data_IF_096125511905
#
_entry.id   IF_096125511905
#
_cell.length_a   1.000
_cell.length_b   1.000
_cell.length_c   1.000
_cell.angle_alpha   90.00
_cell.angle_beta   90.00
_cell.angle_gamma   90.00
#
_symmetry.space_group_name_H-M   'P 1'
#
loop_
_entity.id
_entity.type
_entity.pdbx_description
1 polymer ?
#
# COMPACT_ATOMS: atom_id res chain seq x y z
N UNK A 1 -32.17 20.51 -8.94
CA UNK A 1 -31.49 21.34 -8.56
C UNK A 1 -30.75 21.67 -7.40
N UNK A 2 -31.65 21.71 -6.26
CA UNK A 2 -31.16 21.67 -4.36
C UNK A 2 -30.05 20.91 -4.64
N UNK A 3 -30.57 19.68 -4.88
CA UNK A 3 -29.45 18.37 -4.58
C UNK A 3 -28.29 18.76 -5.54
N UNK A 4 -28.26 18.74 -6.19
CA UNK A 4 -26.55 19.05 -7.22
C UNK A 4 -25.98 20.24 -6.45
N UNK A 5 -26.38 21.25 -6.18
CA UNK A 5 -25.93 22.54 -5.38
C UNK A 5 -25.11 21.82 -4.07
N UNK A 6 -25.67 20.85 -3.29
CA UNK A 6 -25.20 20.68 -1.86
C UNK A 6 -24.22 19.60 -2.66
N UNK A 7 -24.54 18.72 -3.32
CA UNK A 7 -23.49 18.13 -3.92
C UNK A 7 -22.28 18.74 -4.63
N UNK A 8 -22.42 19.50 -5.12
CA UNK A 8 -20.94 20.22 -5.28
C UNK A 8 -20.48 20.79 -3.99
N UNK A 9 -20.95 21.47 -3.90
CA UNK A 9 -20.71 22.56 -2.14
C UNK A 9 -19.73 21.08 -0.98
N UNK A 10 -20.33 20.25 -0.71
CA UNK A 10 -19.57 18.93 -0.43
C UNK A 10 -18.33 18.63 -1.31
N UNK A 11 -18.16 18.78 -2.15
CA UNK A 11 -17.32 18.14 -3.24
C UNK A 11 -16.17 19.40 -3.29
N UNK A 12 -16.74 20.71 -3.43
CA UNK A 12 -16.09 22.04 -2.63
C UNK A 12 -15.61 22.02 -1.48
N UNK A 13 -16.02 21.38 -0.37
CA UNK A 13 -15.51 21.54 0.77
C UNK A 13 -14.51 20.16 1.42
N UNK A 14 -14.82 19.21 0.64
CA UNK A 14 -13.89 17.96 0.66
C UNK A 14 -12.95 18.46 -0.01
N UNK A 15 -12.65 18.88 -1.44
CA UNK A 15 -11.71 18.91 -2.13
C UNK A 15 -10.80 20.66 -1.21
N UNK A 16 -11.44 21.35 -0.56
CA UNK A 16 -10.95 22.51 0.47
C UNK A 16 -10.17 21.72 1.74
N UNK A 17 -10.86 20.74 1.86
CA UNK A 17 -10.51 19.93 3.42
C UNK A 17 -9.11 19.02 2.90
N UNK A 18 -9.17 18.26 1.87
CA UNK A 18 -8.25 17.33 1.31
C UNK A 18 -7.32 18.93 1.31
N UNK A 19 -6.86 19.72 0.57
CA UNK A 19 -5.99 21.13 -0.04
C UNK A 19 -6.02 21.64 1.25
N UNK A 20 -6.64 21.92 2.40
CA UNK A 20 -6.07 22.26 4.02
C UNK A 20 -5.47 21.59 4.49
N UNK A 21 -5.99 20.00 4.25
CA UNK A 21 -5.01 19.10 4.88
C UNK A 21 -3.42 18.75 4.21
N UNK A 22 -3.49 19.38 3.08
CA UNK A 22 -2.28 19.10 2.25
C UNK A 22 -2.39 20.83 2.58
N UNK A 23 -2.34 22.05 3.19
CA UNK A 23 -1.55 23.11 3.05
C UNK A 23 -0.32 22.99 3.52
N UNK A 24 0.79 22.74 2.83
CA UNK A 24 2.02 22.86 2.77
C UNK A 24 1.86 24.35 3.58
N UNK A 25 2.47 24.01 4.92
CA UNK A 25 3.06 25.11 6.45
C UNK A 25 4.66 25.58 4.96
N UNK A 26 4.38 26.67 3.88
CA UNK A 26 5.35 27.33 3.08
C UNK A 26 5.81 28.29 3.85
N UNK A 27 6.74 27.43 4.74
CA UNK A 27 7.34 28.89 5.15
C UNK A 27 8.28 29.53 4.16
N UNK A 28 8.22 30.94 3.42
CA UNK A 28 8.62 31.59 2.64
C UNK A 28 10.36 31.35 3.09
N UNK A 29 11.08 30.90 2.92
CA UNK A 29 12.65 31.33 2.51
C UNK A 29 13.17 32.31 2.33
N UNK A 30 12.79 33.42 2.30
CA UNK A 30 13.58 34.71 1.63
C UNK A 30 15.12 34.65 1.85
N UNK A 31 15.29 34.15 0.43
CA UNK A 31 16.98 33.94 -0.01
C UNK A 31 16.74 33.47 -1.83
N UNK A 32 18.07 34.03 -2.68
CA UNK A 32 17.91 33.25 -4.40
C UNK A 32 18.00 31.99 -4.34
N UNK A 33 16.72 31.38 -4.13
CA UNK A 33 16.71 29.93 -4.25
C UNK A 33 16.80 30.20 -6.00
N UNK A 34 17.89 29.32 -6.47
CA UNK A 34 17.78 28.85 -7.93
C UNK A 34 16.35 28.30 -8.96
N UNK A 35 15.61 29.20 -9.54
CA UNK A 35 14.77 28.66 -10.00
C UNK A 35 14.63 27.45 -10.70
N UNK A 36 13.74 26.67 -10.55
CA UNK A 36 13.98 24.98 -11.31
C UNK A 36 13.83 25.67 -13.14
N UNK A 37 14.64 24.50 -13.83
CA UNK A 37 14.36 24.59 -14.71
C UNK A 37 13.57 23.84 -15.46
N UNK A 38 12.93 24.82 -16.59
CA UNK A 38 11.48 24.62 -17.08
C UNK A 38 11.51 23.10 -17.54
N UNK A 39 12.88 22.22 -18.09
CA UNK A 39 13.49 21.07 -18.55
C UNK A 39 12.82 20.18 -17.55
N UNK A 40 13.20 20.62 -16.68
CA UNK A 40 12.93 19.53 -15.32
C UNK A 40 11.74 19.53 -14.90
N UNK A 41 11.24 20.70 -14.65
CA UNK A 41 9.66 20.74 -14.82
C UNK A 41 8.39 19.63 -16.13
N UNK A 42 9.50 20.26 -17.00
CA UNK A 42 8.38 19.02 -18.46
C UNK A 42 8.92 17.63 -18.22
N UNK A 43 9.73 17.18 -17.82
CA UNK A 43 10.62 15.94 -17.60
C UNK A 43 9.93 15.21 -16.28
N UNK A 44 9.28 15.74 -15.26
CA UNK A 44 8.60 15.24 -13.46
C UNK A 44 7.27 15.50 -14.60
N UNK A 45 6.84 16.37 -15.07
CA UNK A 45 5.36 16.12 -15.86
C UNK A 45 5.30 14.70 -16.63
N UNK A 46 6.08 14.82 -17.49
CA UNK A 46 5.88 13.62 -18.46
C UNK A 46 6.08 12.14 -17.65
N UNK A 47 6.93 12.10 -16.60
CA UNK A 47 6.74 10.56 -15.65
C UNK A 47 5.55 10.81 -15.02
N UNK A 48 4.69 11.97 -14.47
CA UNK A 48 3.26 11.94 -14.06
C UNK A 48 2.22 11.47 -14.81
N UNK A 49 2.40 11.65 -16.63
CA UNK A 49 1.23 11.19 -17.14
C UNK A 49 1.36 10.13 -17.38
N UNK A 50 2.94 9.75 -17.64
CA UNK A 50 3.20 7.93 -17.50
C UNK A 50 2.57 7.54 -16.83
N UNK A 51 2.75 7.67 -15.38
CA UNK A 51 2.83 7.15 -14.26
C UNK A 51 0.55 7.15 -14.12
N UNK A 52 0.09 8.23 -14.73
CA UNK A 52 -1.23 8.62 -14.48
C UNK A 52 -1.72 7.68 -16.04
N UNK A 53 -0.91 7.27 -17.34
CA UNK A 53 -1.68 6.40 -18.26
C UNK A 53 -1.53 5.03 -18.11
N UNK A 54 -0.87 4.39 -17.05
CA UNK A 54 -0.77 2.94 -16.15
C UNK A 54 -1.84 2.71 -15.48
N UNK A 55 -2.02 3.67 -14.36
CA UNK A 55 -2.88 3.97 -13.49
C UNK A 55 -4.49 3.72 -14.16
N UNK A 56 -4.92 4.78 -15.08
CA UNK A 56 -6.32 4.55 -16.04
C UNK A 56 -6.00 3.11 -16.42
N UNK A 57 -5.20 2.49 -17.11
CA UNK A 57 -5.18 1.09 -17.37
C UNK A 57 -5.58 0.25 -16.51
N UNK A 58 -5.70 0.31 -15.23
CA UNK A 58 -5.71 -0.25 -14.29
C UNK A 58 -7.57 -0.14 -13.97
N UNK A 59 -8.05 1.03 -13.93
CA UNK A 59 -8.62 1.29 -13.67
C UNK A 59 -10.41 0.87 -14.81
N UNK A 60 -9.33 0.89 -16.16
CA UNK A 60 -10.18 0.42 -17.19
C UNK A 60 -10.45 -1.21 -17.03
N UNK A 61 -8.98 -2.19 -16.87
CA UNK A 61 -8.99 -3.36 -16.16
C UNK A 61 -10.02 -3.42 -15.14
N UNK A 62 -10.62 -2.70 -14.13
CA UNK A 62 -11.33 -3.18 -12.86
C UNK A 62 -12.62 -2.38 -13.35
N UNK A 63 -13.01 -1.95 -13.91
CA UNK A 63 -14.44 -1.74 -14.77
C UNK A 63 -14.81 -2.87 -15.53
N UNK A 64 -13.61 -3.59 -16.30
CA UNK A 64 -14.05 -4.56 -17.12
C UNK A 64 -14.34 -5.95 -16.04
N UNK A 65 -13.47 -6.15 -14.95
CA UNK A 65 -13.31 -7.33 -13.96
C UNK A 65 -15.47 -7.32 -13.74
N UNK A 66 -15.60 -6.23 -12.78
CA UNK A 66 -16.83 -6.04 -11.86
C UNK A 66 -17.98 -5.95 -13.26
N UNK A 67 -17.59 -6.36 -14.08
CA UNK A 67 -18.89 -6.29 -15.13
C UNK A 67 -19.17 -7.91 -15.10
N UNK A 68 -18.12 -8.81 -14.59
CA UNK A 68 -17.98 -10.39 -15.38
C UNK A 68 -18.58 -11.06 -13.91
N UNK A 69 -18.94 -12.27 -14.12
CA UNK A 69 -19.69 -12.86 -12.93
C UNK A 69 -18.67 -13.33 -11.57
N UNK A 70 -18.46 -12.91 -11.06
CA UNK A 70 -17.19 -13.19 -10.14
C UNK A 70 -17.36 -12.80 -8.87
N UNK A 71 -17.28 -14.01 -7.25
CA UNK A 71 -17.60 -13.81 -6.08
C UNK A 71 -17.58 -12.23 -5.61
N UNK A 72 -18.52 -11.72 -4.63
CA UNK A 72 -18.44 -10.71 -4.25
C UNK A 72 -17.22 -10.07 -3.56
N UNK A 73 -16.98 -11.12 -2.72
CA UNK A 73 -15.06 -10.54 -2.47
C UNK A 73 -14.57 -10.32 -3.34
N UNK A 74 -14.38 -10.80 -4.11
CA UNK A 74 -13.40 -10.16 -5.68
C UNK A 74 -13.91 -9.31 -5.91
N UNK A 75 -15.22 -8.72 -6.56
CA UNK A 75 -15.73 -7.46 -6.69
C UNK A 75 -15.20 -6.48 -5.72
N UNK A 76 -15.46 -6.50 -4.38
CA UNK A 76 -15.46 -5.85 -3.36
C UNK A 76 -14.19 -5.48 -3.28
N UNK A 77 -12.69 -5.84 -3.46
CA UNK A 77 -11.27 -6.08 -3.63
C UNK A 77 -11.22 -5.02 -4.95
N UNK A 78 -11.18 -5.76 -6.18
CA UNK A 78 -11.50 -4.85 -6.87
C UNK A 78 -12.31 -3.49 -7.38
N UNK A 79 -13.32 -2.92 -6.35
CA UNK A 79 -13.79 -1.77 -6.52
C UNK A 79 -12.89 -0.81 -5.71
N UNK A 80 -12.40 -1.57 -4.30
CA UNK A 80 -11.67 -0.63 -3.29
C UNK A 80 -10.40 -0.36 -4.28
N UNK A 81 -9.64 -1.46 -4.67
CA UNK A 81 -8.15 -1.07 -5.77
C UNK A 81 -8.53 -0.01 -7.01
N UNK A 82 -9.33 -0.48 -7.51
CA UNK A 82 -10.47 1.00 -8.54
C UNK A 82 -10.29 2.27 -7.81
N UNK A 83 -10.86 2.30 -6.59
CA UNK A 83 -10.69 4.08 -5.95
C UNK A 83 -9.60 4.23 -5.21
N UNK A 84 -8.96 3.76 -4.88
CA UNK A 84 -7.53 3.91 -4.61
C UNK A 84 -6.69 4.12 -5.98
N UNK A 85 -6.92 3.53 -7.47
CA UNK A 85 -6.28 4.20 -8.30
C UNK A 85 -7.06 5.88 -8.95
N UNK A 86 -8.46 5.69 -8.70
CA UNK A 86 -9.17 6.91 -9.26
C UNK A 86 -8.63 8.06 -8.28
N UNK A 87 -8.27 7.53 -7.30
CA UNK A 87 -7.98 9.09 -6.25
C UNK A 87 -6.52 9.16 -6.73
N UNK A 88 -5.82 8.42 -6.72
CA UNK A 88 -4.25 8.75 -7.86
C UNK A 88 -4.21 9.35 -8.58
N UNK A 89 -5.63 9.14 -9.79
CA UNK A 89 -5.31 9.58 -10.61
C UNK A 89 -5.87 11.45 -10.59
N UNK A 90 -6.71 11.44 -9.57
CA UNK A 90 -6.90 12.68 -9.30
C UNK A 90 -5.84 13.77 -8.52
N UNK A 91 -4.87 13.03 -7.86
CA UNK A 91 -3.61 13.85 -7.32
C UNK A 91 -3.03 14.13 -8.45
N UNK A 92 -3.00 13.38 -9.38
CA UNK A 92 -1.76 13.21 -10.73
C UNK A 92 -2.70 14.55 -11.28
N UNK A 93 -3.52 14.61 -11.53
CA UNK A 93 -4.41 15.89 -12.35
C UNK A 93 -4.39 16.96 -11.53
N UNK A 94 -4.37 16.79 -10.60
CA UNK A 94 -4.27 18.31 -9.55
C UNK A 94 -3.22 18.81 -9.45
N UNK A 95 -2.14 18.30 -9.33
CA UNK A 95 -0.23 18.74 -9.55
C UNK A 95 -0.04 18.90 -10.48
N UNK A 96 -0.30 18.38 -11.82
CA UNK A 96 0.02 18.88 -12.91
C UNK A 96 -1.20 20.28 -13.48
N UNK A 97 -2.33 20.25 -12.86
CA UNK A 97 -2.86 21.49 -13.13
C UNK A 97 -2.33 22.78 -12.55
N UNK A 98 -2.02 22.38 -11.28
CA UNK A 98 -1.49 23.53 -10.19
C UNK A 98 0.10 23.41 -10.45
N UNK A 99 0.68 22.98 -11.41
CA UNK A 99 2.52 22.89 -11.43
C UNK A 99 3.42 24.10 -11.37
N UNK A 100 2.60 25.09 -11.94
CA UNK A 100 3.33 26.64 -12.11
C UNK A 100 2.94 27.03 -10.52
N UNK A 101 1.91 26.62 -9.54
CA UNK A 101 2.09 27.36 -8.03
C UNK A 101 3.71 26.85 -7.62
N UNK A 102 4.39 25.76 -7.90
CA UNK A 102 5.47 25.02 -7.37
C UNK A 102 6.75 25.48 -8.13
N UNK A 103 6.80 26.24 -8.86
CA UNK A 103 7.79 27.14 -9.92
C UNK A 103 8.81 27.91 -9.19
N UNK A 104 8.73 28.44 -7.58
CA UNK A 104 9.23 28.77 -6.44
C UNK A 104 10.04 28.04 -5.81
N UNK A 105 9.70 26.83 -5.70
CA UNK A 105 10.66 25.50 -4.74
C UNK A 105 11.55 25.31 -5.61
N UNK A 106 12.40 24.62 -4.49
CA UNK A 106 13.78 23.89 -5.04
C UNK A 106 14.01 23.23 -5.71
N UNK A 107 14.70 22.22 -6.53
CA UNK A 107 14.15 20.80 -7.19
C UNK A 107 14.06 19.97 -6.19
N UNK A 108 14.96 19.39 -5.12
CA UNK A 108 14.71 19.10 -3.82
C UNK A 108 13.09 18.61 -3.60
N UNK A 109 12.14 20.02 -3.36
CA UNK A 109 11.05 20.13 -3.03
C UNK A 109 9.91 19.75 -4.21
N UNK A 110 10.67 20.29 -5.47
CA UNK A 110 9.38 19.90 -6.57
C UNK A 110 9.17 18.17 -6.71
N UNK A 111 10.67 17.90 -6.52
CA UNK A 111 11.13 16.31 -6.92
C UNK A 111 10.37 15.34 -5.43
N UNK A 112 10.77 15.97 -4.49
CA UNK A 112 9.48 15.71 -3.03
C UNK A 112 7.93 15.53 -3.44
N UNK A 113 7.83 16.08 -3.81
CA UNK A 113 6.14 16.79 -4.18
C UNK A 113 5.79 15.48 -5.29
N UNK A 114 6.47 15.32 -6.63
CA UNK A 114 6.08 14.49 -7.57
C UNK A 114 6.57 13.02 -6.52
N UNK A 115 7.35 12.41 -6.40
CA UNK A 115 7.62 11.38 -5.54
C UNK A 115 6.52 10.40 -4.60
N UNK A 116 6.36 11.73 -4.06
CA UNK A 116 4.95 11.63 -2.76
C UNK A 116 3.71 11.42 -3.68
N UNK A 117 3.25 11.22 -4.85
CA UNK A 117 2.04 11.15 -5.28
C UNK A 117 2.40 9.77 -5.55
N UNK A 118 3.28 9.37 -6.07
CA UNK A 118 3.17 7.57 -6.29
C UNK A 118 3.83 6.99 -5.32
N UNK A 119 4.20 7.32 -4.06
CA UNK A 119 3.93 6.39 -2.90
C UNK A 119 3.06 6.56 -2.45
N UNK A 120 2.34 7.61 -2.37
CA UNK A 120 0.73 7.74 -2.05
C UNK A 120 -0.53 6.52 -2.32
N UNK A 121 0.02 6.32 -4.04
CA UNK A 121 -0.91 5.50 -4.36
C UNK A 121 -0.43 4.54 -4.11
N UNK A 122 0.53 4.09 -3.76
CA UNK A 122 1.14 2.48 -2.99
C UNK A 122 0.19 2.60 -1.46
N UNK A 123 0.33 3.50 -0.97
CA UNK A 123 -0.16 3.70 0.40
C UNK A 123 -2.14 3.11 0.51
N UNK A 124 -2.29 3.89 -0.29
CA UNK A 124 -3.72 3.35 -0.51
C UNK A 124 -4.27 2.45 -0.72
N UNK A 125 -3.45 1.42 -2.05
CA UNK A 125 -3.63 0.47 -2.55
C UNK A 125 -3.11 -0.89 -1.50
N UNK A 126 -2.11 -0.44 -0.63
CA UNK A 126 -1.31 -1.10 0.64
C UNK A 126 -2.96 -1.25 1.71
N UNK A 127 -3.36 -0.08 1.62
CA UNK A 127 -4.38 0.18 3.34
C UNK A 127 -5.63 -0.83 2.36
N UNK A 128 -6.29 -0.53 1.20
CA UNK A 128 -7.33 -1.51 0.57
C UNK A 128 -7.22 -2.97 1.39
N UNK A 129 -6.11 -3.22 0.69
CA UNK A 129 -5.15 -4.43 0.74
C UNK A 129 -5.28 -5.25 1.87
N UNK A 130 -5.09 -4.64 2.98
CA UNK A 130 -5.40 -4.84 4.38
C UNK A 130 -6.77 -5.14 4.88
N UNK A 131 -7.42 -4.23 4.57
CA UNK A 131 -8.67 -3.98 4.80
C UNK A 131 -9.81 -5.29 4.52
N UNK A 132 -9.25 -5.62 2.88
CA UNK A 132 -10.40 -7.27 2.55
C UNK A 132 -9.85 -7.52 2.51
N UNK A 133 -8.08 -8.04 2.75
CA UNK A 133 -7.72 -9.23 3.73
C UNK A 133 -8.11 -9.54 5.21
N UNK A 134 -8.17 -8.51 5.98
CA UNK A 134 -9.09 -8.99 7.41
C UNK A 134 -10.32 -8.59 7.09
N UNK A 135 -11.79 -8.43 6.03
CA UNK A 135 -12.82 -8.96 5.92
C UNK A 135 -12.50 -9.90 5.81
N UNK A 136 -12.46 -10.82 4.66
CA UNK A 136 -11.98 -12.18 3.90
C UNK A 136 -11.81 -13.13 5.17
N UNK A 137 -10.32 -12.76 6.15
CA UNK A 137 -10.47 -13.39 6.95
C UNK A 137 -11.64 -13.76 8.17
N UNK A 138 -11.94 -12.75 8.18
CA UNK A 138 -13.41 -12.57 9.05
C UNK A 138 -14.60 -13.41 8.35
N UNK A 139 -14.75 -13.52 6.94
CA UNK A 139 -15.66 -14.29 6.58
C UNK A 139 -15.60 -15.40 5.89
N UNK A 140 -14.78 -16.08 6.07
CA UNK A 140 -13.76 -17.29 5.05
C UNK A 140 -13.11 -18.06 6.35
N UNK A 141 -14.26 -19.43 6.67
CA UNK A 141 -13.40 -19.87 7.71
C UNK A 141 -12.20 -20.86 7.50
N UNK A 142 -11.75 -21.32 6.26
CA UNK A 142 -10.33 -21.80 5.29
C UNK A 142 -9.19 -21.12 5.65
N UNK A 143 -9.23 -19.74 5.53
CA UNK A 143 -8.25 -18.89 5.91
C UNK A 143 -7.80 -18.91 7.40
N UNK A 144 -9.18 -18.49 8.07
CA UNK A 144 -8.79 -18.08 9.36
C UNK A 144 -8.05 -19.66 10.33
N UNK A 145 -8.80 -21.06 9.63
CA UNK A 145 -8.37 -22.11 10.45
C UNK A 145 -7.09 -22.74 10.45
N UNK A 146 -6.44 -21.89 8.95
CA UNK A 146 -5.24 -22.12 8.40
C UNK A 146 -3.83 -20.83 9.36
N UNK A 147 -4.83 -20.02 9.57
CA UNK A 147 -4.11 -19.18 10.62
C UNK A 147 -4.05 -19.66 11.87
N UNK A 148 -5.16 -19.79 12.76
CA UNK A 148 -5.57 -20.56 13.63
C UNK A 148 -4.60 -21.50 14.00
N UNK A 149 -4.67 -22.52 13.00
CA UNK A 149 -3.57 -23.94 13.56
C UNK A 149 -2.42 -23.38 13.41
N UNK A 150 -1.85 -22.09 12.89
CA UNK A 150 -0.19 -22.09 13.03
C UNK A 150 -0.40 -21.44 13.90
N UNK A 151 -1.57 -20.39 14.80
CA UNK A 151 -1.30 -19.84 16.20
C UNK A 151 -1.00 -20.75 17.31
N UNK A 152 -2.07 -21.76 17.00
CA UNK A 152 -2.20 -23.39 17.86
C UNK A 152 -0.83 -23.96 18.09
N UNK A 153 -0.41 -24.16 17.43
CA UNK A 153 0.82 -24.78 16.73
C UNK A 153 2.09 -24.26 17.73
N UNK A 154 2.14 -22.72 17.49
CA UNK A 154 2.83 -21.81 18.34
C UNK A 154 3.09 -21.60 19.94
N UNK A 155 1.69 -21.93 20.53
CA UNK A 155 1.38 -21.95 21.92
C UNK A 155 1.42 -23.32 22.27
N UNK A 156 1.39 -24.37 21.49
CA UNK A 156 1.66 -25.57 22.15
C UNK A 156 3.41 -26.05 21.94
N UNK A 157 3.90 -25.75 21.29
CA UNK A 157 5.28 -25.21 21.38
C UNK A 157 5.57 -24.20 22.95
N UNK A 158 4.96 -23.18 22.83
CA UNK A 158 5.39 -22.81 24.72
C UNK A 158 4.98 -23.39 25.80
N UNK A 159 3.61 -24.51 25.31
CA UNK A 159 3.55 -25.14 26.44
C UNK A 159 4.21 -26.00 27.12
N UNK A 160 4.49 -27.21 26.20
CA UNK A 160 5.96 -28.16 25.60
C UNK A 160 7.14 -27.78 26.79
N UNK A 161 7.17 -26.17 26.22
CA UNK A 161 8.58 -25.76 27.03
C UNK A 161 8.53 -25.17 28.34
N UNK A 162 7.29 -24.95 28.77
CA UNK A 162 7.20 -24.46 30.07
C UNK A 162 7.36 -25.29 31.05
N UNK A 163 7.85 -25.08 32.07
CA UNK A 163 7.46 -25.47 33.46
C UNK A 163 6.17 -25.19 34.27
N UNK A 164 5.74 -26.76 34.37
CA UNK A 164 4.35 -26.68 34.73
C UNK A 164 4.49 -26.03 36.41
N UNK A 165 5.24 -26.29 37.26
CA UNK A 165 5.58 -25.83 38.70
C UNK A 165 6.06 -24.18 38.97
N UNK A 166 6.54 -23.46 37.83
CA UNK A 166 6.35 -22.36 37.70
C UNK A 166 4.94 -21.14 38.33
N UNK A 167 5.61 -20.43 39.40
CA UNK A 167 4.68 -20.21 40.29
C UNK A 167 5.11 -18.21 40.20
N UNK A 168 3.89 -17.47 40.17
CA UNK A 168 4.28 -16.16 40.46
C UNK A 168 4.33 -15.49 38.72
N UNK A 169 5.69 -14.72 38.65
CA UNK A 169 5.70 -14.19 37.90
C UNK A 169 6.09 -14.86 36.43
N UNK A 170 6.47 -16.21 36.53
CA UNK A 170 6.90 -17.29 35.46
C UNK A 170 5.27 -17.54 34.77
N UNK A 171 4.56 -17.89 35.81
CA UNK A 171 2.71 -18.03 35.05
C UNK A 171 2.02 -16.61 34.27
N UNK A 172 2.51 -15.32 34.61
CA UNK A 172 1.57 -14.62 34.17
C UNK A 172 2.98 -13.67 33.08
N UNK A 173 3.71 -14.48 32.78
CA UNK A 173 4.75 -14.01 31.66
C UNK A 173 4.55 -15.69 30.56
N UNK A 174 4.31 -16.49 31.17
CA UNK A 174 3.32 -17.50 29.54
C UNK A 174 2.15 -17.36 29.44
N UNK A 175 1.15 -16.41 30.36
CA UNK A 175 -0.15 -15.88 29.99
C UNK A 175 0.18 -15.10 28.99
N UNK A 176 1.05 -14.05 28.90
CA UNK A 176 1.22 -12.96 28.09
C UNK A 176 1.84 -13.52 26.71
N UNK A 177 2.48 -14.52 26.55
CA UNK A 177 2.92 -14.99 25.96
C UNK A 177 1.88 -15.82 24.36
N UNK A 178 1.52 -16.36 25.42
CA UNK A 178 -0.03 -17.14 24.70
C UNK A 178 -0.93 -15.75 24.39
N UNK A 179 -0.96 -15.15 24.88
CA UNK A 179 -1.97 -14.14 24.39
C UNK A 179 -1.29 -13.23 23.32
N UNK A 180 -0.38 -12.80 23.15
CA UNK A 180 0.45 -12.45 21.78
C UNK A 180 0.54 -12.89 20.99
N UNK A 181 0.50 -14.67 21.11
CA UNK A 181 0.23 -15.39 19.62
C UNK A 181 -1.53 -15.14 19.54
N UNK A 182 -2.52 -15.30 20.17
CA UNK A 182 -3.42 -14.92 19.86
C UNK A 182 -4.19 -13.78 19.24
N UNK A 183 -3.40 -13.00 19.41
CA UNK A 183 -3.60 -11.54 19.06
C UNK A 183 -3.09 -11.52 17.83
N UNK A 184 -2.30 -12.16 16.81
CA UNK A 184 -1.87 -12.37 15.58
C UNK A 184 -3.10 -12.98 14.52
N UNK A 185 -4.18 -12.93 15.01
CA UNK A 185 -5.22 -13.85 13.80
C UNK A 185 -4.96 -12.90 12.99
N UNK A 186 -5.09 -11.19 13.10
CA UNK A 186 -5.60 -10.18 12.09
C UNK A 186 -4.34 -9.50 11.66
N UNK A 187 -3.20 -10.24 12.31
CA UNK A 187 -1.30 -9.86 12.19
C UNK A 187 -0.97 -10.00 10.57
N UNK A 188 -1.19 -8.98 10.01
CA UNK A 188 -0.46 -8.91 8.35
C UNK A 188 1.03 -9.80 8.10
N UNK A 189 1.68 -9.61 8.94
CA UNK A 189 2.84 -10.57 8.96
C UNK A 189 2.84 -11.79 9.27
N UNK A 190 1.80 -12.27 10.13
CA UNK A 190 1.85 -13.73 10.74
C UNK A 190 0.36 -13.99 9.59
N UNK A 191 -0.51 -13.39 8.67
CA UNK A 191 -0.86 -13.89 7.79
C UNK A 191 -0.20 -13.99 6.92
N UNK A 192 1.02 -13.32 6.08
CA UNK A 192 1.47 -13.54 4.93
C UNK A 192 2.39 -14.49 5.05
N UNK A 193 2.82 -14.75 6.18
CA UNK A 193 3.76 -15.82 6.41
C UNK A 193 3.23 -16.93 6.40
N UNK A 194 1.85 -17.02 6.80
CA UNK A 194 1.00 -18.14 6.98
C UNK A 194 0.62 -18.72 5.25
N UNK A 195 -0.11 -17.79 4.66
CA UNK A 195 0.22 -18.05 3.21
C UNK A 195 1.00 -18.61 2.57
N UNK A 196 2.36 -17.86 2.49
CA UNK A 196 3.76 -18.53 1.99
C UNK A 196 4.10 -20.25 2.16
N UNK A 197 3.81 -20.53 3.91
CA UNK A 197 4.00 -21.88 4.49
C UNK A 197 2.91 -22.89 3.76
N UNK A 198 1.92 -21.93 3.33
CA UNK A 198 1.06 -23.02 2.51
C UNK A 198 1.16 -22.79 0.78
N UNK A 199 2.09 -22.45 0.12
CA UNK A 199 2.42 -22.00 -1.24
C UNK A 199 0.63 -21.27 -1.71
N UNK A 200 0.29 -20.92 -0.72
CA UNK A 200 -0.88 -19.55 -1.75
C UNK A 200 -0.10 -18.66 -2.35
N UNK A 201 0.36 -18.19 -1.86
CA UNK A 201 1.58 -17.21 -1.99
C UNK A 201 3.25 -17.37 -2.62
N UNK A 202 3.83 -17.43 -3.58
CA UNK A 202 5.18 -17.52 -3.52
C UNK A 202 5.87 -16.92 -2.60
N UNK A 203 7.99 -17.11 -2.84
CA UNK A 203 8.77 -16.23 -2.29
C UNK A 203 8.76 -14.66 -2.96
N UNK A 204 8.36 -14.55 -4.10
CA UNK A 204 8.07 -13.10 -4.89
C UNK A 204 7.17 -12.76 -4.09
N UNK A 205 5.75 -13.19 -4.31
CA UNK A 205 4.95 -12.73 -3.36
C UNK A 205 5.11 -12.16 -2.57
N UNK A 206 5.69 -13.01 -1.87
CA UNK A 206 5.91 -12.87 -0.20
C UNK A 206 7.27 -11.36 -0.11
N UNK A 207 7.92 -11.34 -0.60
CA UNK A 207 9.09 -10.39 -0.72
C UNK A 207 8.39 -9.29 -0.84
N UNK A 208 7.76 -9.12 -2.23
CA UNK A 208 7.04 -7.62 -2.43
C UNK A 208 6.30 -7.33 -1.83
N UNK A 209 5.12 -8.05 -0.90
CA UNK A 209 4.39 -7.57 0.00
C UNK A 209 4.83 -7.60 1.33
N UNK A 210 5.97 -7.89 2.04
CA UNK A 210 6.93 -7.57 3.12
C UNK A 210 7.46 -6.10 2.23
N UNK A 211 8.22 -6.05 1.22
CA UNK A 211 8.67 -4.89 0.87
C UNK A 211 7.47 -3.45 0.84
N UNK A 212 6.11 -3.83 0.24
CA UNK A 212 5.10 -2.92 0.34
C UNK A 212 4.85 -2.23 1.76
N UNK A 213 4.68 -3.79 3.08
CA UNK A 213 4.66 -3.68 4.07
C UNK A 213 5.46 -2.36 5.16
N UNK A 214 7.05 -2.82 4.64
CA UNK A 214 7.78 -2.09 5.11
C UNK A 214 8.02 -0.44 4.41
N UNK A 215 7.64 0.12 3.30
CA UNK A 215 7.22 0.83 2.89
C UNK A 215 5.97 1.87 3.45
N UNK A 216 4.94 0.96 3.66
CA UNK A 216 3.34 1.61 4.55
C UNK A 216 3.68 1.97 5.94
N UNK A 217 4.46 1.16 6.26
CA UNK A 217 4.66 1.07 8.22
C UNK A 217 5.96 2.74 8.19
N UNK A 218 6.98 2.95 7.26
CA UNK A 218 7.87 3.93 7.19
C UNK A 218 7.36 5.12 6.79
N UNK A 219 6.24 5.20 6.19
CA UNK A 219 5.23 6.51 5.77
C UNK A 219 4.84 7.00 6.45
N UNK A 220 4.16 6.68 8.15
CA UNK A 220 3.46 6.90 9.15
C UNK A 220 4.81 7.92 9.56
N UNK A 221 6.30 7.86 9.44
CA UNK A 221 7.32 9.02 9.80
C UNK A 221 7.92 10.18 8.84
N UNK A 222 6.56 10.50 7.93
CA UNK A 222 7.54 12.16 6.87
C UNK A 222 8.48 11.16 6.16
N UNK A 223 7.50 9.92 5.17
CA UNK A 223 8.03 9.26 4.00
C UNK A 223 9.23 9.10 4.66
N UNK A 224 10.05 8.45 5.60
CA UNK A 224 10.88 8.22 5.50
C UNK A 224 11.52 7.11 5.98
N UNK A 225 12.45 6.39 5.78
CA UNK A 225 12.51 4.70 5.95
C UNK A 225 12.76 4.56 7.34
N UNK A 226 12.26 3.73 8.45
CA UNK A 226 12.09 3.30 9.79
C UNK A 226 13.99 1.85 9.45
N UNK A 227 13.47 1.42 8.68
CA UNK A 227 14.96 0.68 8.76
C UNK A 227 15.61 0.97 7.62
N UNK A 228 16.73 0.30 6.97
CA UNK A 228 17.40 -0.38 5.79
C UNK A 228 16.04 -1.72 5.35
N UNK A 229 15.78 -1.07 3.75
CA UNK A 229 15.08 -1.80 2.65
C UNK A 229 15.51 -1.93 1.44
N UNK A 230 15.37 -3.40 1.11
CA UNK A 230 16.62 -3.45 -0.55
C UNK A 230 15.24 -4.89 -1.06
N UNK A 231 14.86 -4.26 -1.89
CA UNK A 231 14.32 -5.18 -2.98
C UNK A 231 14.84 -5.15 -4.56
N UNK A 232 14.44 -6.41 -4.93
CA UNK A 232 14.92 -6.20 -6.33
C UNK A 232 13.64 -6.63 -6.81
N UNK A 233 12.99 -6.23 -8.22
CA UNK A 233 11.57 -7.12 -8.54
C UNK A 233 11.90 -6.88 -10.04
N UNK A 234 12.27 -8.12 -10.64
CA UNK A 234 12.23 -8.99 -11.79
C UNK A 234 10.75 -8.51 -12.50
N UNK A 235 10.90 -7.32 -13.61
CA UNK A 235 9.07 -7.13 -14.49
C UNK A 235 9.33 -8.39 -15.55
N UNK A 236 8.49 -9.51 -15.23
CA UNK A 236 8.35 -10.05 -16.25
C UNK A 236 8.09 -9.48 -18.05
N UNK A 237 7.03 -8.46 -17.95
CA UNK A 237 6.90 -8.48 -19.27
C UNK A 237 8.27 -7.23 -19.70
N UNK A 238 9.15 -6.83 -19.30
CA UNK A 238 9.87 -5.77 -19.91
C UNK A 238 10.72 -6.43 -19.70
N UNK A 239 11.55 -7.14 -18.84
CA UNK A 239 12.34 -8.29 -18.73
C UNK A 239 13.33 -7.08 -18.48
N UNK A 240 12.85 -6.10 -17.57
CA UNK A 240 13.74 -5.10 -16.42
C UNK A 240 13.82 -5.64 -15.09
N UNK A 241 14.80 -5.26 -14.33
CA UNK A 241 14.89 -5.72 -12.97
C UNK A 241 14.98 -4.23 -12.03
N UNK A 242 13.82 -3.84 -11.47
CA UNK A 242 13.60 -2.45 -10.82
C UNK A 242 14.45 -3.16 -9.25
N UNK A 243 15.63 -1.84 -8.71
CA UNK A 243 16.33 -1.95 -7.73
C UNK A 243 15.85 -0.90 -6.71
N UNK A 244 14.88 -1.49 -5.69
CA UNK A 244 14.73 -0.35 -4.44
C UNK A 244 15.39 -0.54 -3.37
N UNK A 245 16.44 0.41 -3.37
CA UNK A 245 17.45 0.34 -1.94
C UNK A 245 16.97 1.83 -1.08
N UNK A 246 16.56 1.55 0.01
CA UNK A 246 16.49 2.85 0.68
C UNK A 246 17.28 2.52 1.94
N UNK A 247 18.51 3.48 2.70
CA UNK A 247 18.83 2.90 3.46
C UNK A 247 17.88 3.88 4.87
N UNK A 248 17.85 3.03 6.31
CA UNK A 248 17.36 3.92 7.22
C UNK A 248 17.52 5.08 7.42
N UNK A 249 16.75 6.07 7.22
CA UNK A 249 16.76 7.67 7.23
C UNK A 249 16.52 8.53 6.48
N UNK A 250 16.44 7.43 5.13
CA UNK A 250 16.12 8.18 3.91
C UNK A 250 14.91 8.35 3.48
N UNK A 251 14.54 9.24 2.43
CA UNK A 251 13.26 9.41 2.09
C UNK A 251 12.84 8.41 1.08
N UNK A 252 11.42 7.90 1.13
CA UNK A 252 11.04 6.65 0.54
C UNK A 252 10.56 7.08 -0.69
N UNK A 253 11.02 7.91 -1.91
CA UNK A 253 10.64 8.11 -3.09
C UNK A 253 12.08 8.74 -3.50
N UNK A 254 11.58 7.67 -4.90
CA UNK A 254 12.83 8.26 -6.30
C UNK A 254 11.76 9.00 -7.06
N UNK A 255 12.35 10.28 -7.22
CA UNK A 255 11.33 11.08 -8.10
C UNK A 255 12.02 10.83 -9.68
N UNK A 256 12.62 10.43 -10.09
CA UNK A 256 12.95 9.84 -11.19
C UNK A 256 12.70 8.13 -11.63
N UNK A 257 12.12 7.53 -10.57
CA UNK A 257 11.76 5.90 -11.22
C UNK A 257 10.38 5.97 -10.43
N UNK A 258 9.18 6.78 -10.69
CA UNK A 258 7.84 6.60 -10.28
C UNK A 258 6.93 5.35 -10.51
N UNK A 259 7.50 4.69 -11.81
CA UNK A 259 7.20 3.74 -12.54
C UNK A 259 7.47 2.21 -12.00
N UNK A 260 8.45 2.38 -11.15
CA UNK A 260 8.81 1.21 -9.43
C UNK A 260 7.71 0.97 -9.17
N UNK A 261 7.30 2.38 -8.23
CA UNK A 261 6.48 1.93 -7.32
C UNK A 261 4.91 1.59 -7.64
N UNK A 262 4.70 1.94 -8.88
CA UNK A 262 3.57 1.22 -9.84
C UNK A 262 3.18 -0.26 -9.83
N UNK A 263 4.52 -0.34 -10.65
CA UNK A 263 4.43 -1.75 -10.79
C UNK A 263 4.60 -2.87 -9.48
N UNK A 264 4.30 -2.32 -8.15
CA UNK A 264 4.43 -2.98 -6.85
C UNK A 264 2.92 -3.13 -6.52
N UNK A 265 2.23 -1.93 -6.65
CA UNK A 265 0.60 -1.82 -6.58
C UNK A 265 -0.33 -2.77 -7.55
N UNK A 266 0.23 -2.94 -8.99
CA UNK A 266 -0.33 -3.45 -9.69
C UNK A 266 -0.12 -5.27 -9.30
N UNK A 267 1.29 -5.47 -8.70
CA UNK A 267 1.23 -6.83 -8.21
C UNK A 267 0.68 -6.99 -6.79
N UNK A 268 0.48 -6.10 -6.27
CA UNK A 268 -0.72 -6.40 -4.93
C UNK A 268 -2.46 -6.80 -5.31
N UNK A 269 -2.58 -6.23 -6.61
CA UNK A 269 -3.85 -6.69 -7.56
C UNK A 269 -4.11 -7.65 -7.70
N UNK A 270 -2.82 -8.70 -8.03
CA UNK A 270 -2.60 -9.76 -8.36
C UNK A 270 -2.43 -10.75 -7.25
N UNK A 271 -1.33 -10.60 -6.25
CA UNK A 271 -1.51 -11.35 -5.21
C UNK A 271 -2.93 -11.41 -4.38
N UNK A 272 -3.32 -10.25 -4.16
CA UNK A 272 -5.10 -10.48 -3.60
C UNK A 272 -5.68 -11.68 -3.95
N UNK A 273 -5.77 -11.50 -5.68
CA UNK A 273 -6.78 -12.42 -6.24
C UNK A 273 -6.04 -13.45 -6.04
N UNK A 274 -4.92 -13.98 -6.12
CA UNK A 274 -4.21 -15.40 -5.98
C UNK A 274 -4.70 -16.02 -4.57
N UNK A 275 -4.68 -14.72 -3.44
CA UNK A 275 -5.34 -15.49 -2.26
C UNK A 275 -6.68 -15.83 -2.53
N UNK A 276 -7.42 -14.84 -2.59
CA UNK A 276 -8.91 -15.17 -3.12
C UNK A 276 -9.45 -16.51 -3.59
N UNK A 277 -8.83 -16.43 -4.89
CA UNK A 277 -8.90 -17.72 -5.69
C UNK A 277 -8.50 -19.12 -5.20
N UNK A 278 -7.71 -18.96 -4.32
CA UNK A 278 -6.93 -20.22 -2.81
C UNK A 278 -8.23 -20.81 -2.31
N UNK A 279 -9.09 -20.36 -1.84
CA UNK A 279 -10.34 -20.54 -1.24
C UNK A 279 -11.27 -20.75 -2.02
N UNK A 280 -11.68 -20.74 -3.22
CA UNK A 280 -12.77 -21.20 -4.41
C UNK A 280 -13.39 -22.56 -4.10
N UNK A 281 -12.23 -23.10 -3.71
CA UNK A 281 -12.16 -24.58 -4.13
C UNK A 281 -13.89 -25.59 -3.35
N UNK A 282 -14.57 -25.09 -2.74
CA UNK A 282 -14.96 -26.60 -2.25
C UNK A 282 -16.89 -25.55 -1.97
N UNK A 283 -17.34 -25.28 -3.55
CA UNK A 283 -18.41 -24.99 -3.57
C UNK A 283 -18.74 -25.24 -5.23
N UNK A 284 -18.11 -26.96 -5.80
CA UNK A 284 -19.10 -27.20 -6.60
C UNK A 284 -19.71 -28.64 -6.40
#
# INVERSE_FOLDING_TARGET
>A
MILILSLINRIKEFTKTIFNRFKFTITPQKNDVPKIDEEIINNKVALLKSLGDRIHSDVLFCKNFLQSDRPVIEKKWVEGFRSACNYSLMLIKSFITSVNEYRNLSIEQFSYYVGKIAVQHLLEVVNVFEQILNEFLVENEDIKELVQSRINKKIAIIEENWNSESKGKGKKLRANLINQYKNKIYEMSFIRDTLRSKNIIDDTDFQLWSFAWDIRNSMHRNFTAIKDINFDYPDIRTGKIYHFNFKKGEELYHPQDLISHYIITEQLLFIMLKILTSFRYEEE
#
